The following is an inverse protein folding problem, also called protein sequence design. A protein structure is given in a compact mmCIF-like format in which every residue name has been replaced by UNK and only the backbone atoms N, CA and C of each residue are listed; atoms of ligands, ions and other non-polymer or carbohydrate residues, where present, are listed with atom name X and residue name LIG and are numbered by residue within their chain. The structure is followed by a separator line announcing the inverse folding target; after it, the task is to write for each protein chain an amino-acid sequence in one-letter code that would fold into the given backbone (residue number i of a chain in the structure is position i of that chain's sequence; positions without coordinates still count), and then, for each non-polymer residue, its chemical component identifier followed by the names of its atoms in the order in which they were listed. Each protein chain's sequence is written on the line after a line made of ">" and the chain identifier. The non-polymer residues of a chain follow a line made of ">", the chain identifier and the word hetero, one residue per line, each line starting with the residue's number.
data_IF_416135841321
#
_entry.id   IF_416135841321
#
_cell.length_a   1.000
_cell.length_b   1.000
_cell.length_c   1.000
_cell.angle_alpha   90.00
_cell.angle_beta   90.00
_cell.angle_gamma   90.00
#
_symmetry.space_group_name_H-M   'P 1'
#
loop_
_entity.id
_entity.type
_entity.pdbx_description
1 polymer ?
#
# COMPACT_ATOMS: atom_id res chain seq x y z
N UNK A 1 -14.43 3.36 11.80
CA UNK A 1 -12.87 3.00 11.76
C UNK A 1 -12.55 2.24 10.79
N UNK A 2 -11.29 2.46 10.22
CA UNK A 2 -11.02 1.75 8.74
C UNK A 2 -10.58 0.16 9.12
N UNK A 3 -10.57 -0.45 7.87
CA UNK A 3 -9.99 -1.64 8.17
C UNK A 3 -8.54 -1.77 8.63
N UNK A 4 -7.83 -2.59 9.25
CA UNK A 4 -6.49 -3.09 9.93
C UNK A 4 -5.52 -2.42 8.50
N UNK A 5 -6.02 -3.34 7.52
CA UNK A 5 -4.81 -2.96 6.18
C UNK A 5 -5.94 -2.78 5.38
N UNK A 6 -5.38 -2.28 3.75
CA UNK A 6 -6.05 -2.08 3.13
C UNK A 6 -5.11 -2.20 1.69
N UNK A 7 -5.39 -3.25 0.58
CA UNK A 7 -4.40 -3.69 -0.77
C UNK A 7 -4.48 -2.44 -0.87
N UNK A 8 -3.11 -2.38 -1.88
CA UNK A 8 -3.00 -0.82 -2.53
C UNK A 8 -2.31 -1.07 -4.12
N UNK A 9 -1.85 -2.50 -4.38
CA UNK A 9 -1.56 -2.90 -5.50
C UNK A 9 -0.98 -4.60 -5.50
N UNK A 10 -1.37 -5.34 -6.92
CA UNK A 10 -1.19 -6.49 -6.19
C UNK A 10 -0.55 -6.43 -8.31
N UNK A 11 0.53 -7.58 -8.27
CA UNK A 11 0.40 -7.91 -9.27
C UNK A 11 0.98 -9.78 -9.59
N UNK A 12 0.55 -9.90 -10.74
CA UNK A 12 0.95 -11.61 -11.00
C UNK A 12 2.34 -12.10 -11.99
N UNK A 13 3.28 -11.64 -11.61
CA UNK A 13 4.72 -11.42 -12.31
C UNK A 13 5.18 -13.18 -12.64
N UNK A 14 5.66 -13.73 -13.60
CA UNK A 14 6.19 -14.99 -13.73
C UNK A 14 7.74 -14.89 -13.76
N UNK A 15 8.02 -15.52 -12.85
CA UNK A 15 9.80 -15.64 -12.63
C UNK A 15 10.27 -16.83 -13.03
N UNK A 16 10.94 -16.61 -13.88
CA UNK A 16 11.84 -17.92 -14.24
C UNK A 16 12.47 -18.86 -13.37
N UNK A 17 12.55 -20.17 -13.60
CA UNK A 17 13.40 -21.36 -12.45
C UNK A 17 14.56 -20.19 -12.05
N UNK A 18 15.07 -20.26 -10.68
CA UNK A 18 16.62 -19.29 -10.62
C UNK A 18 16.26 -18.03 -10.61
N UNK A 19 15.27 -17.46 -11.05
CA UNK A 19 15.25 -16.28 -11.48
C UNK A 19 14.45 -14.98 -10.38
N UNK A 20 15.22 -13.89 -10.78
CA UNK A 20 14.72 -12.78 -9.74
C UNK A 20 14.35 -11.86 -10.59
N UNK A 21 12.87 -10.94 -10.06
CA UNK A 21 12.02 -10.17 -10.61
C UNK A 21 12.07 -8.41 -9.98
N UNK A 22 11.58 -7.96 -10.23
CA UNK A 22 11.86 -6.81 -9.40
C UNK A 22 10.52 -6.07 -9.76
N UNK A 23 9.61 -5.96 -8.79
CA UNK A 23 7.70 -5.37 -9.19
C UNK A 23 8.23 -4.22 -8.48
N UNK A 24 7.19 -3.05 -9.47
CA UNK A 24 7.22 -1.91 -8.50
C UNK A 24 5.72 -1.81 -8.49
N UNK A 25 5.05 -1.04 -7.43
CA UNK A 25 3.77 -0.71 -7.10
C UNK A 25 3.93 1.10 -6.79
N UNK A 26 3.32 1.83 -8.30
CA UNK A 26 3.18 3.55 -7.49
C UNK A 26 1.84 3.69 -6.48
N UNK A 27 1.78 4.15 -5.78
CA UNK A 27 1.22 4.92 -4.58
C UNK A 27 1.09 6.46 -4.92
N UNK A 28 -0.45 6.48 -5.22
CA UNK A 28 -1.12 7.94 -5.35
C UNK A 28 -0.90 8.43 -3.90
N UNK A 29 -1.48 10.04 -4.30
CA UNK A 29 -1.77 10.72 -2.97
C UNK A 29 -3.61 9.85 -2.58
N UNK A 30 -4.22 9.48 -3.67
CA UNK A 30 -5.65 8.88 -3.38
C UNK A 30 -5.35 7.59 -2.56
N UNK A 31 -4.35 6.76 -2.97
CA UNK A 31 -4.41 5.60 -2.18
C UNK A 31 -3.83 5.94 -0.79
N UNK A 32 -3.38 6.76 -0.03
CA UNK A 32 -3.06 7.11 0.67
C UNK A 32 -3.97 8.29 1.51
N UNK A 33 -5.48 8.52 0.99
CA UNK A 33 -6.46 9.33 1.24
C UNK A 33 -7.38 8.99 2.06
N UNK A 34 -7.80 9.45 2.83
CA UNK A 34 -9.56 8.72 3.26
C UNK A 34 -10.74 9.31 2.84
N UNK A 35 -11.48 9.08 2.82
CA UNK A 35 -12.99 10.36 2.31
C UNK A 35 -13.44 10.66 3.65
N UNK A 36 -13.59 12.06 3.96
CA UNK A 36 -14.22 12.68 4.77
C UNK A 36 -15.16 13.44 4.42
N UNK A 37 -16.62 13.23 5.12
CA UNK A 37 -18.04 12.88 5.16
C UNK A 37 -18.24 14.37 4.94
N UNK A 38 -18.03 15.15 6.03
CA UNK A 38 -18.17 16.34 6.47
C UNK A 38 -17.66 17.38 5.54
N UNK A 39 -16.38 17.19 4.29
CA UNK A 39 -15.54 18.06 3.64
C UNK A 39 -15.94 17.84 2.45
N UNK A 40 -16.99 16.35 2.31
CA UNK A 40 -17.05 16.03 0.76
C UNK A 40 -15.78 15.92 0.11
N UNK A 41 -14.78 14.84 0.56
CA UNK A 41 -13.23 15.35 -0.10
C UNK A 41 -12.57 13.74 0.16
N UNK A 42 -11.72 13.65 -0.26
CA UNK A 42 -10.35 12.68 -0.11
C UNK A 42 -9.62 13.54 0.50
N UNK A 43 -8.89 13.06 1.57
CA UNK A 43 -8.27 13.57 2.81
C UNK A 43 -6.91 12.93 3.07
N UNK A 44 -5.91 13.43 2.64
CA UNK A 44 -4.37 13.11 2.81
C UNK A 44 -4.34 13.54 4.71
N UNK A 45 -4.02 12.52 5.44
CA UNK A 45 -3.35 12.47 6.62
C UNK A 45 -1.63 13.00 6.53
N UNK A 46 -1.96 14.36 6.34
CA UNK A 46 -0.24 14.73 6.60
C UNK A 46 0.29 15.26 8.32
N UNK A 47 1.35 15.02 7.83
CA UNK A 47 2.44 14.49 8.85
C UNK A 47 2.20 13.02 9.14
N UNK A 48 1.73 12.14 8.77
CA UNK A 48 1.55 10.95 8.98
C UNK A 48 2.54 9.89 8.78
N UNK A 49 2.63 8.86 9.68
CA UNK A 49 3.63 7.67 9.10
C UNK A 49 2.78 6.84 8.71
N UNK A 50 2.91 6.13 7.31
CA UNK A 50 2.24 5.45 6.63
C UNK A 50 3.17 3.60 6.42
N UNK A 51 2.36 3.13 7.13
CA UNK A 51 3.23 1.77 7.35
C UNK A 51 3.02 1.04 5.79
N UNK A 52 4.10 0.67 4.94
CA UNK A 52 3.40 -0.02 3.70
C UNK A 52 3.93 -1.48 3.93
N UNK A 53 3.48 -2.57 3.60
CA UNK A 53 3.40 -4.13 3.87
C UNK A 53 3.42 -4.92 2.72
N UNK A 54 4.53 -5.79 1.83
CA UNK A 54 4.48 -6.49 1.17
C UNK A 54 4.94 -8.06 1.43
N UNK A 55 3.87 -8.83 0.70
CA UNK A 55 4.28 -10.33 0.55
C UNK A 55 2.95 -10.62 -0.29
N UNK A 56 3.19 -12.17 0.26
CA UNK A 56 2.34 -12.97 -1.36
C UNK A 56 0.87 -13.80 -0.70
N UNK A 57 0.59 -13.30 0.61
CA UNK A 57 -0.72 -13.03 1.25
C UNK A 57 -1.32 -11.82 2.46
N UNK A 58 -2.54 -11.59 2.27
CA UNK A 58 -3.06 -10.85 3.22
C UNK A 58 -2.40 -11.25 4.80
N UNK A 59 -1.93 -12.38 5.31
CA UNK A 59 -1.26 -12.84 6.69
C UNK A 59 -0.11 -13.02 6.41
N UNK A 60 0.89 -12.89 5.23
CA UNK A 60 2.25 -13.18 4.87
C UNK A 60 2.66 -12.03 4.56
N UNK A 61 3.26 -11.24 4.87
CA UNK A 61 3.59 -9.87 4.69
C UNK A 61 5.31 -10.10 5.54
N UNK A 62 6.30 -10.55 4.75
CA UNK A 62 7.67 -10.23 5.36
C UNK A 62 8.28 -8.81 5.09
N UNK A 63 7.77 -8.08 4.49
CA UNK A 63 8.28 -6.82 3.87
C UNK A 63 7.32 -5.94 4.45
N UNK A 64 8.40 -4.84 5.00
CA UNK A 64 7.71 -3.42 5.97
C UNK A 64 8.24 -2.22 5.37
N UNK A 65 7.86 -1.59 5.31
CA UNK A 65 8.63 0.01 5.18
C UNK A 65 7.73 1.50 5.66
N UNK A 66 8.05 1.72 5.45
CA UNK A 66 7.25 3.33 6.02
C UNK A 66 7.02 4.75 5.07
N UNK A 67 6.62 5.28 4.94
CA UNK A 67 6.02 6.32 4.11
C UNK A 67 5.81 7.88 4.98
N UNK A 68 6.83 8.61 4.79
CA UNK A 68 6.39 9.63 5.72
C UNK A 68 6.22 11.00 4.57
N UNK A 69 4.64 11.82 4.95
CA UNK A 69 3.94 12.57 4.05
C UNK A 69 3.67 14.33 4.82
#
# INVERSE_FOLDING_TARGET
>A
GGPVRQLRGFDKVFVRAAGTETVEFELTRRDLSVWDTVRQKWRLKKGGKYVVEVGGSSRDLPLKGTVEI
#
